data_IF_339968632336
#
_entry.id   IF_339968632336
#
_cell.length_a   1.000
_cell.length_b   1.000
_cell.length_c   1.000
_cell.angle_alpha   90.00
_cell.angle_beta   90.00
_cell.angle_gamma   90.00
#
_symmetry.space_group_name_H-M   'P 1'
#
loop_
_entity.id
_entity.type
_entity.pdbx_description
1 polymer ?
#
# COMPACT_ATOMS: atom_id res chain seq x y z
N UNK A 1 -14.01 -1.61 -22.70
CA UNK A 1 -12.68 -0.70 -23.07
C UNK A 1 -11.16 -1.88 -22.37
N UNK A 2 -10.69 -1.57 -23.14
CA UNK A 2 -8.79 -2.03 -22.94
C UNK A 2 -8.58 -1.94 -21.60
N UNK A 3 -8.17 -2.76 -20.58
CA UNK A 3 -7.70 -2.30 -19.51
C UNK A 3 -6.17 -1.76 -19.50
N UNK A 4 -5.19 -1.49 -18.81
CA UNK A 4 -4.16 -1.00 -19.02
C UNK A 4 -3.24 -1.91 -18.48
N UNK A 5 -1.90 -1.90 -19.04
CA UNK A 5 -0.89 -3.43 -18.49
C UNK A 5 -0.49 -2.60 -17.17
N UNK A 6 -1.04 -3.05 -16.21
CA UNK A 6 -0.90 -2.71 -14.79
C UNK A 6 0.55 -3.17 -14.57
N UNK A 7 1.61 -4.26 -14.98
CA UNK A 7 2.96 -4.59 -14.79
C UNK A 7 3.89 -4.07 -15.70
N UNK A 8 3.54 -3.32 -16.69
CA UNK A 8 4.32 -2.18 -17.44
C UNK A 8 4.69 -0.92 -16.39
N UNK A 9 3.41 -0.53 -15.75
CA UNK A 9 3.25 0.63 -15.07
C UNK A 9 4.59 1.00 -13.90
N UNK A 10 4.77 2.30 -13.99
CA UNK A 10 4.99 2.09 -12.27
C UNK A 10 4.90 2.14 -11.26
N UNK A 11 5.06 2.26 -10.24
CA UNK A 11 4.34 2.24 -8.95
C UNK A 11 3.46 3.43 -8.62
N UNK A 12 3.87 4.50 -8.95
CA UNK A 12 3.14 6.00 -8.59
C UNK A 12 2.04 5.87 -9.45
N UNK A 13 2.29 5.71 -10.90
CA UNK A 13 1.07 5.63 -11.88
C UNK A 13 -0.14 4.48 -11.28
N UNK A 14 0.57 3.31 -10.97
CA UNK A 14 -0.38 2.19 -10.68
C UNK A 14 -1.28 2.45 -9.23
N UNK A 15 -0.62 3.41 -8.59
CA UNK A 15 -1.21 4.09 -7.58
C UNK A 15 -2.29 4.85 -7.88
N UNK A 16 -1.81 5.50 -8.55
CA UNK A 16 -2.97 7.11 -8.99
C UNK A 16 -3.96 5.91 -9.75
N UNK A 17 -3.88 5.20 -10.92
CA UNK A 17 -4.75 4.70 -11.41
C UNK A 17 -5.98 3.66 -10.31
N UNK A 18 -5.51 3.28 -9.59
CA UNK A 18 -6.26 2.24 -8.26
C UNK A 18 -7.14 3.29 -7.60
N UNK A 19 -6.40 4.64 -6.92
CA UNK A 19 -7.05 5.55 -6.40
C UNK A 19 -8.33 6.02 -7.29
N UNK A 20 -8.12 6.15 -8.35
CA UNK A 20 -9.16 6.79 -9.51
C UNK A 20 -10.10 5.50 -9.91
N UNK A 21 -9.84 3.90 -9.84
CA UNK A 21 -10.51 2.93 -9.95
C UNK A 21 -10.57 2.00 -8.95
N UNK A 22 -11.21 2.73 -7.61
CA UNK A 22 -10.98 1.85 -6.37
C UNK A 22 -11.91 0.57 -6.41
N UNK A 23 -12.67 0.15 -7.43
CA UNK A 23 -13.45 -1.32 -7.62
C UNK A 23 -12.16 -2.24 -8.70
N UNK A 24 -11.61 -2.23 -9.27
CA UNK A 24 -10.68 -2.38 -10.39
C UNK A 24 -10.05 -3.45 -9.49
N UNK A 25 -10.36 -5.02 -8.74
CA UNK A 25 -9.40 -5.99 -7.87
C UNK A 25 -8.12 -6.07 -8.93
N UNK A 26 -7.95 -6.39 -9.99
CA UNK A 26 -7.08 -6.20 -10.76
C UNK A 26 -5.85 -5.48 -10.20
N UNK A 27 -6.17 -4.37 -10.58
CA UNK A 27 -5.28 -3.31 -10.53
C UNK A 27 -5.15 -3.19 -8.62
N UNK A 28 -5.58 -3.08 -7.97
CA UNK A 28 -5.52 -3.72 -6.70
C UNK A 28 -4.49 -4.79 -6.40
N UNK A 29 -4.52 -5.79 -6.76
CA UNK A 29 -3.80 -7.11 -6.52
C UNK A 29 -2.47 -7.11 -7.22
N UNK A 30 -2.14 -6.43 -8.50
CA UNK A 30 -1.04 -5.63 -8.71
C UNK A 30 -0.10 -4.69 -7.98
N UNK A 31 -1.07 -3.94 -7.08
CA UNK A 31 -0.60 -2.72 -6.23
C UNK A 31 0.40 -3.57 -5.36
N UNK A 32 -0.53 -4.46 -4.97
CA UNK A 32 -0.29 -5.35 -3.06
C UNK A 32 1.32 -6.24 -3.22
N UNK A 33 1.13 -6.84 -4.56
CA UNK A 33 2.23 -8.02 -5.19
C UNK A 33 3.59 -7.00 -5.49
N UNK A 34 3.82 -5.72 -5.05
CA UNK A 34 4.69 -4.77 -5.23
C UNK A 34 5.28 -4.18 -3.92
N UNK A 35 4.90 -5.07 -2.36
CA UNK A 35 5.12 -4.38 -1.43
C UNK A 35 6.46 -4.86 -1.38
N UNK A 36 6.99 -3.58 -0.42
CA UNK A 36 8.14 -3.25 -0.50
C UNK A 36 8.73 -4.42 0.29
N UNK A 37 9.68 -5.54 0.00
CA UNK A 37 10.33 -6.81 0.46
C UNK A 37 11.28 -6.72 2.07
N UNK A 38 11.39 -5.29 2.23
CA UNK A 38 12.30 -5.15 3.50
C UNK A 38 11.37 -3.84 4.20
N UNK A 39 9.96 -3.91 4.25
CA UNK A 39 8.85 -2.71 5.14
C UNK A 39 9.54 -3.55 6.33
N UNK A 40 9.39 -2.56 7.48
CA UNK A 40 9.37 -2.87 8.64
C UNK A 40 8.54 -3.24 9.18
N UNK A 41 8.01 -4.27 9.73
CA UNK A 41 6.45 -5.28 10.39
C UNK A 41 7.08 -5.27 11.84
N UNK A 42 6.29 -4.61 12.33
CA UNK A 42 5.74 -4.09 13.57
C UNK A 42 4.64 -5.30 14.13
N UNK A 43 5.29 -5.84 15.18
CA UNK A 43 4.36 -7.46 15.90
C UNK A 43 3.72 -6.58 17.06
N UNK A 44 2.06 -6.46 16.86
CA UNK A 44 1.54 -5.72 17.99
C UNK A 44 0.28 -6.79 18.80
N UNK A 45 0.07 -7.07 20.12
CA UNK A 45 -0.63 -7.74 20.26
C UNK A 45 -1.68 -6.84 20.89
N UNK A 46 -2.02 -5.83 20.87
CA UNK A 46 -3.66 -4.92 20.82
C UNK A 46 -3.30 -4.13 20.04
N UNK A 47 -4.62 -3.33 20.01
CA UNK A 47 -5.17 -2.17 19.44
C UNK A 47 -4.18 -1.07 19.68
N UNK A 48 -4.09 -0.90 20.99
CA UNK A 48 -3.28 0.29 21.81
C UNK A 48 -1.96 0.83 20.86
N UNK A 49 -1.50 -0.41 21.30
CA UNK A 49 0.17 -1.06 20.57
C UNK A 49 0.09 -0.54 19.24
N UNK A 50 -1.06 -0.58 18.22
CA UNK A 50 -0.79 -0.72 17.07
C UNK A 50 -1.02 1.28 16.74
N UNK A 51 -2.29 1.74 17.28
CA UNK A 51 -2.19 3.57 17.63
C UNK A 51 -0.67 4.16 17.85
N UNK A 52 -0.55 3.82 18.76
CA UNK A 52 1.03 4.11 19.28
C UNK A 52 2.12 4.12 18.13
N UNK A 53 1.99 2.85 17.35
CA UNK A 53 3.34 2.84 16.79
C UNK A 53 2.55 3.84 15.41
N UNK A 54 1.46 3.56 14.90
CA UNK A 54 1.02 4.58 13.77
C UNK A 54 1.29 6.15 14.63
N UNK A 55 1.26 6.19 15.30
CA UNK A 55 1.37 7.62 16.18
C UNK A 55 3.06 8.35 15.90
N UNK A 56 3.62 7.36 16.29
CA UNK A 56 5.25 7.75 16.58
C UNK A 56 5.75 7.88 15.11
N UNK A 57 4.98 6.87 14.09
CA UNK A 57 5.36 6.53 12.48
C UNK A 57 5.35 8.50 11.74
N UNK A 58 3.54 8.56 12.52
CA UNK A 58 3.41 10.08 11.58
C UNK A 58 4.59 11.08 12.19
N UNK A 59 4.58 11.03 13.61
CA UNK A 59 5.44 11.89 13.83
C UNK A 59 7.29 12.13 14.14
N UNK A 60 7.65 11.10 13.09
CA UNK A 60 8.89 10.99 12.70
C UNK A 60 9.96 10.18 13.93
N UNK A 61 9.21 9.92 15.16
CA UNK A 61 10.02 9.17 16.14
C UNK A 61 10.66 7.95 16.06
N UNK A 62 9.72 6.87 14.80
CA UNK A 62 10.17 5.97 14.19
C UNK A 62 10.18 5.57 12.77
#
# INVERSE_FOLDING_TARGET
MTKPDFKAMSKDDLRAYVLSHREDDEAIRELFSRGNPNAVRYKTNSFEETYEIIRKKIQGEI
#
